data_IF_058614118636
#
_entry.id   IF_058614118636
#
_cell.length_a   1.000
_cell.length_b   1.000
_cell.length_c   1.000
_cell.angle_alpha   90.00
_cell.angle_beta   90.00
_cell.angle_gamma   90.00
#
_symmetry.space_group_name_H-M   'P 1'
#
loop_
_entity.id
_entity.type
_entity.pdbx_description
1 polymer ?
#
# COMPACT_ATOMS: atom_id res chain seq x y z
N UNK A 1 9.02 14.71 4.75
CA UNK A 1 8.11 13.42 5.19
C UNK A 1 6.99 14.09 5.81
N UNK A 2 5.99 13.24 5.64
CA UNK A 2 4.94 13.56 5.55
C UNK A 2 3.89 12.21 4.97
N UNK A 3 2.49 12.07 5.30
CA UNK A 3 1.64 11.04 4.60
C UNK A 3 2.22 10.59 3.23
N UNK A 4 1.45 11.45 2.24
CA UNK A 4 2.08 11.61 0.82
C UNK A 4 3.22 11.17 0.36
N UNK A 5 4.30 11.32 1.10
CA UNK A 5 5.67 10.75 0.35
C UNK A 5 6.23 8.94 1.00
N UNK A 6 5.47 9.47 2.38
CA UNK A 6 5.31 7.54 3.09
C UNK A 6 4.70 6.69 1.80
N UNK A 7 3.73 6.86 1.78
CA UNK A 7 2.82 5.65 1.38
C UNK A 7 3.13 6.20 -0.32
N UNK A 8 4.03 6.97 -0.81
CA UNK A 8 3.96 6.74 -2.02
C UNK A 8 5.50 5.94 -2.36
N UNK A 9 6.57 5.85 -1.12
CA UNK A 9 7.83 5.32 -0.90
C UNK A 9 6.81 3.34 -1.18
N UNK A 10 6.22 2.84 -0.18
CA UNK A 10 5.73 2.16 -0.25
C UNK A 10 5.38 1.51 -1.40
N UNK A 11 4.42 1.96 -1.93
CA UNK A 11 3.95 2.25 -3.15
C UNK A 11 4.64 1.51 -4.12
N UNK A 12 5.85 2.55 -4.50
CA UNK A 12 7.03 2.39 -5.53
C UNK A 12 7.63 1.13 -4.68
N UNK A 13 7.94 0.41 -3.88
CA UNK A 13 8.33 -0.65 -3.35
C UNK A 13 7.61 -1.95 -3.84
N UNK A 14 6.45 -1.68 -3.40
CA UNK A 14 5.31 -3.06 -4.04
C UNK A 14 5.79 -2.92 -5.30
N UNK A 15 5.24 -1.96 -6.09
CA UNK A 15 5.65 -1.85 -7.78
C UNK A 15 6.84 -2.46 -8.06
N UNK A 16 7.84 -1.87 -7.48
CA UNK A 16 9.40 -2.33 -8.12
C UNK A 16 9.55 -3.81 -7.74
N UNK A 17 8.78 -4.19 -6.65
CA UNK A 17 8.67 -6.25 -5.99
C UNK A 17 7.68 -6.96 -7.23
N UNK A 18 6.70 -6.29 -7.29
CA UNK A 18 5.67 -6.84 -8.41
C UNK A 18 6.12 -6.55 -10.14
N UNK A 19 6.79 -5.14 -10.47
CA UNK A 19 6.81 -5.25 -11.42
C UNK A 19 5.09 -4.66 -12.34
N UNK A 20 5.02 -5.36 -13.66
CA UNK A 20 3.85 -5.10 -14.14
C UNK A 20 2.77 -5.87 -13.93
N UNK A 21 3.06 -6.74 -13.18
CA UNK A 21 1.77 -8.03 -12.91
C UNK A 21 0.94 -7.16 -11.91
N UNK A 22 -0.30 -7.71 -12.34
CA UNK A 22 -1.31 -7.38 -11.18
C UNK A 22 -2.07 -8.27 -10.28
N UNK A 23 -1.18 -9.32 -10.30
CA UNK A 23 -1.97 -10.29 -9.50
C UNK A 23 -0.91 -10.46 -8.24
N UNK A 24 0.69 -9.94 -8.49
CA UNK A 24 1.62 -9.52 -7.78
C UNK A 24 1.29 -8.39 -6.73
N UNK A 25 0.93 -7.33 -7.36
CA UNK A 25 0.59 -6.08 -6.83
C UNK A 25 -1.15 -6.26 -6.07
N UNK A 26 -1.71 -7.24 -5.99
CA UNK A 26 -2.74 -7.55 -5.05
C UNK A 26 -2.31 -8.81 -3.97
N UNK A 27 -1.23 -9.17 -4.43
CA UNK A 27 -0.47 -9.89 -3.16
C UNK A 27 0.56 -8.76 -2.50
N UNK A 28 1.29 -7.85 -2.73
CA UNK A 28 1.73 -6.35 -2.05
C UNK A 28 0.99 -5.77 -1.37
N UNK A 29 -0.15 -5.79 -1.81
CA UNK A 29 -0.84 -4.82 -0.82
C UNK A 29 -1.58 -5.79 0.13
N UNK A 30 -1.61 -6.94 -0.01
CA UNK A 30 -2.32 -7.79 0.96
C UNK A 30 -1.06 -8.30 2.20
N UNK A 31 -0.08 -7.73 1.91
CA UNK A 31 1.34 -8.19 2.62
C UNK A 31 1.59 -7.04 3.38
N UNK A 32 1.28 -5.30 2.43
CA UNK A 32 0.89 -3.99 3.19
C UNK A 32 0.45 -4.36 4.13
N UNK A 33 -1.28 -5.32 4.26
CA UNK A 33 -2.72 -5.06 5.06
C UNK A 33 -1.61 -6.05 6.22
N UNK A 34 -1.37 -7.26 6.00
CA UNK A 34 -0.58 -8.26 7.01
C UNK A 34 0.26 -7.46 8.12
N UNK A 35 1.42 -6.88 6.88
CA UNK A 35 2.65 -5.95 8.11
C UNK A 35 2.13 -4.46 8.78
N UNK A 36 1.00 -4.08 8.54
CA UNK A 36 0.08 -2.99 9.31
C UNK A 36 -0.88 -3.48 10.82
N UNK A 37 -0.98 -4.77 10.10
CA UNK A 37 -1.77 -5.34 11.37
C UNK A 37 -0.83 -5.88 12.64
N UNK A 38 0.55 -6.62 12.31
CA UNK A 38 1.24 -7.19 12.63
C UNK A 38 2.12 -5.81 13.28
N UNK A 39 2.51 -4.94 13.21
CA UNK A 39 2.79 -3.64 13.37
C UNK A 39 2.09 -3.30 14.59
N UNK A 40 1.01 -3.19 14.43
CA UNK A 40 -0.33 -2.47 15.48
C UNK A 40 -0.10 -3.73 16.55
N UNK A 41 -0.16 -4.52 16.63
CA UNK A 41 0.21 -5.78 17.50
C UNK A 41 1.54 -5.68 17.98
N UNK A 42 2.04 -5.65 17.22
CA UNK A 42 3.65 -5.65 17.38
C UNK A 42 3.84 -4.01 18.98
N UNK A 43 3.37 -3.11 18.74
CA UNK A 43 3.01 -1.76 19.30
C UNK A 43 2.03 -1.81 20.70
N UNK A 44 1.56 -3.04 20.47
CA UNK A 44 0.73 -2.90 22.06
C UNK A 44 -0.32 -1.95 22.28
N UNK A 45 -0.54 -0.79 21.33
CA UNK A 45 -1.81 0.03 21.45
C UNK A 45 -2.58 0.31 19.91
N UNK A 46 -2.87 0.75 20.17
CA UNK A 46 -3.64 1.97 18.55
C UNK A 46 -2.67 2.55 18.10
N UNK A 47 -1.98 2.24 16.59
CA UNK A 47 -1.11 2.89 15.86
C UNK A 47 -1.60 4.44 16.28
N UNK A 48 -0.54 5.72 16.00
CA UNK A 48 -1.10 6.96 16.13
C UNK A 48 -1.85 6.88 14.43
N UNK A 49 -2.81 8.33 14.38
CA UNK A 49 -3.54 8.36 13.71
C UNK A 49 -2.84 8.62 11.84
N UNK A 50 -1.44 8.81 12.21
CA UNK A 50 -0.75 9.39 10.94
C UNK A 50 0.04 7.81 10.23
N UNK A 51 -0.31 6.83 10.94
CA UNK A 51 -0.02 5.37 10.47
C UNK A 51 -1.07 5.18 9.42
N UNK A 52 -2.14 5.27 10.31
CA UNK A 52 -3.72 4.48 9.45
C UNK A 52 -3.94 5.32 8.19
N UNK A 53 -3.71 7.22 8.18
CA UNK A 53 -3.61 7.94 7.12
C UNK A 53 -2.38 7.29 5.86
N UNK A 54 -1.30 7.06 6.74
CA UNK A 54 -0.51 6.25 5.49
C UNK A 54 -0.71 5.33 4.70
N UNK A 55 -1.39 4.43 5.88
CA UNK A 55 -2.12 3.16 5.32
C UNK A 55 -2.59 3.51 4.40
N UNK A 56 -4.04 4.12 4.37
CA UNK A 56 -5.47 4.24 3.83
C UNK A 56 -4.73 4.75 2.54
N UNK A 57 -3.83 5.91 2.50
CA UNK A 57 -3.00 6.42 1.20
C UNK A 57 -2.47 5.44 0.54
N UNK A 58 -1.69 4.39 0.98
CA UNK A 58 -0.97 3.50 0.48
C UNK A 58 -2.24 2.56 -0.47
N UNK A 59 -3.05 2.15 0.49
CA UNK A 59 -4.40 1.26 -0.56
C UNK A 59 -4.80 2.38 -1.72
N UNK A 60 -4.82 3.28 -1.01
CA UNK A 60 -5.49 4.41 -2.40
C UNK A 60 -4.93 3.88 -4.33
N UNK A 61 -3.41 4.21 -3.45
CA UNK A 61 -2.51 4.00 -4.23
C UNK A 61 -2.39 2.74 -5.25
N UNK A 62 -2.57 1.78 -4.74
CA UNK A 62 -3.20 0.62 -5.23
C UNK A 62 -4.29 0.47 -5.70
N UNK A 63 -5.36 0.68 -5.51
CA UNK A 63 -6.44 1.16 -6.07
C UNK A 63 -6.57 2.09 -7.16
N UNK A 64 -5.55 3.35 -7.58
CA UNK A 64 -5.72 3.63 -8.72
C UNK A 64 -4.74 3.73 -9.92
N UNK A 65 -4.06 2.46 -9.07
CA UNK A 65 -3.27 1.75 -9.89
C UNK A 65 -3.34 0.68 -11.15
N UNK A 66 -4.75 -0.15 -10.23
CA UNK A 66 -5.55 -1.00 -10.75
C UNK A 66 -6.52 -0.60 -11.94
N UNK A 67 -6.88 0.64 -11.27
CA UNK A 67 -8.17 1.62 -12.33
C UNK A 67 -7.23 2.11 -13.47
N UNK A 68 -6.32 2.61 -13.49
CA UNK A 68 -5.28 2.52 -14.10
C UNK A 68 -4.92 1.59 -15.46
N UNK A 69 -5.00 0.34 -14.81
CA UNK A 69 -4.60 -0.77 -15.81
C UNK A 69 -5.89 -1.47 -16.45
N UNK A 70 -7.12 -0.81 -15.61
CA UNK A 70 -8.25 -1.39 -16.20
C UNK A 70 -8.30 -0.26 -17.96
N UNK A 71 -7.96 0.65 -17.63
CA UNK A 71 -8.52 1.37 -18.51
C UNK A 71 -7.17 1.98 -19.92
N UNK A 72 -6.48 0.93 -19.33
CA UNK A 72 -5.07 0.67 -20.23
C UNK A 72 -5.47 -0.54 -21.82
N UNK A 73 -6.54 -1.15 -21.64
CA UNK A 73 -7.00 -3.00 -22.04
C UNK A 73 -7.81 -1.96 -22.52
N UNK A 74 -8.79 -1.08 -22.90
CA UNK A 74 -9.90 -0.39 -23.98
C UNK A 74 -8.92 0.08 -25.21
#
# INVERSE_FOLDING_TARGET
>A
WGVKQTSQRLFDFACALAGDDVDKMKEMQAAVEKGFKQATGAWGRELPSICKDTFDATNKLFDDYYASKEEQTE
#
